data_IF_079029790570
#
_entry.id   IF_079029790570
#
_cell.length_a   1.000
_cell.length_b   1.000
_cell.length_c   1.000
_cell.angle_alpha   90.00
_cell.angle_beta   90.00
_cell.angle_gamma   90.00
#
_symmetry.space_group_name_H-M   'P 1'
#
loop_
_entity.id
_entity.type
_entity.pdbx_description
1 polymer ?
#
# COMPACT_ATOMS: atom_id res chain seq x y z
N UNK A 1 -18.00 8.57 -2.38
CA UNK A 1 -17.34 6.85 -2.91
C UNK A 1 -17.53 5.94 -1.61
N UNK A 2 -17.71 4.75 -2.42
CA UNK A 2 -17.63 3.44 -1.19
C UNK A 2 -16.43 3.11 -1.29
N UNK A 3 -16.41 2.65 0.42
CA UNK A 3 -15.04 1.60 0.99
C UNK A 3 -15.49 0.42 -0.14
N UNK A 4 -14.10 -0.37 -0.15
CA UNK A 4 -14.29 -1.69 -0.37
C UNK A 4 -13.53 -2.69 0.80
N UNK A 5 -14.47 -3.58 0.70
CA UNK A 5 -14.20 -4.82 1.81
C UNK A 5 -12.31 -5.83 1.65
N UNK A 6 -12.14 -6.42 2.33
CA UNK A 6 -11.10 -7.24 2.27
C UNK A 6 -10.99 -8.39 1.34
N UNK A 7 -11.98 -8.73 0.91
CA UNK A 7 -11.76 -9.48 -0.53
C UNK A 7 -11.72 -8.70 -1.94
N UNK A 8 -12.30 -7.65 -2.12
CA UNK A 8 -12.19 -6.78 -3.06
C UNK A 8 -10.66 -5.90 -2.97
N UNK A 9 -10.48 -5.76 -1.74
CA UNK A 9 -9.08 -4.72 -1.79
C UNK A 9 -7.96 -5.86 -2.11
N UNK A 10 -7.78 -7.45 -1.65
CA UNK A 10 -7.49 -8.41 -2.21
C UNK A 10 -6.99 -8.31 -3.60
N UNK A 11 -8.17 -8.73 -4.19
CA UNK A 11 -8.32 -8.85 -5.80
C UNK A 11 -7.61 -7.64 -6.33
N UNK A 12 -7.57 -6.23 -6.30
CA UNK A 12 -7.24 -5.05 -6.63
C UNK A 12 -5.98 -5.50 -6.58
N UNK A 13 -5.27 -5.59 -5.15
CA UNK A 13 -3.80 -5.77 -5.32
C UNK A 13 -2.92 -7.07 -5.54
N UNK A 14 -3.96 -8.30 -6.12
CA UNK A 14 -3.48 -9.19 -7.15
C UNK A 14 -3.23 -9.11 -8.47
N UNK A 15 -3.86 -7.80 -9.18
CA UNK A 15 -3.91 -7.32 -10.12
C UNK A 15 -2.68 -6.55 -10.15
N UNK A 16 -2.13 -5.25 -9.05
CA UNK A 16 -2.07 -4.10 -9.27
C UNK A 16 -0.34 -4.16 -8.59
N UNK A 17 -0.11 -5.39 -7.74
CA UNK A 17 0.98 -5.90 -7.11
C UNK A 17 1.76 -4.44 -6.47
N UNK A 18 1.02 -2.91 -6.19
CA UNK A 18 1.65 -1.94 -5.62
C UNK A 18 0.50 -1.37 -5.17
N UNK A 19 1.75 -0.35 -3.70
CA UNK A 19 1.16 0.57 -2.86
C UNK A 19 1.70 1.22 -2.97
N UNK A 20 1.29 2.50 -3.44
CA UNK A 20 2.37 4.03 -3.65
C UNK A 20 1.88 4.61 -1.89
N UNK A 21 2.85 5.33 -1.13
CA UNK A 21 2.73 5.78 0.25
C UNK A 21 3.28 6.95 -0.15
N UNK A 22 2.33 7.90 0.23
CA UNK A 22 2.48 9.39 0.12
C UNK A 22 2.64 9.65 1.85
N UNK A 23 3.48 10.16 2.34
CA UNK A 23 4.34 10.81 3.55
C UNK A 23 4.49 12.01 3.22
N UNK A 24 3.18 12.95 2.71
CA UNK A 24 3.97 14.32 2.61
C UNK A 24 3.77 15.41 3.63
N UNK A 25 4.05 16.55 3.67
CA UNK A 25 4.00 17.69 5.04
C UNK A 25 3.34 19.14 4.57
N UNK A 26 2.60 19.26 2.68
CA UNK A 26 2.08 19.75 2.52
C UNK A 26 0.80 19.09 1.52
N UNK A 27 -0.11 19.54 1.99
CA UNK A 27 -1.61 19.05 1.33
C UNK A 27 -1.31 19.19 -0.45
N UNK A 28 -1.22 20.62 -0.95
CA UNK A 28 -1.25 20.95 -2.38
C UNK A 28 -0.25 20.04 -3.12
N UNK A 29 1.06 20.24 -2.56
CA UNK A 29 2.23 19.16 -3.32
C UNK A 29 1.83 17.53 -3.03
N UNK A 30 1.13 17.04 -2.08
CA UNK A 30 0.76 15.52 -1.91
C UNK A 30 -0.17 15.17 -2.71
N UNK A 31 -1.23 16.20 -2.98
CA UNK A 31 -2.44 15.73 -4.28
C UNK A 31 -1.74 15.92 -5.92
N UNK A 32 -0.61 16.96 -5.55
CA UNK A 32 0.10 16.84 -6.96
C UNK A 32 1.33 15.69 -7.38
N UNK A 33 1.59 15.28 -6.23
CA UNK A 33 2.52 14.27 -6.39
C UNK A 33 1.40 12.77 -6.76
N UNK A 34 0.09 12.93 -6.05
CA UNK A 34 -0.46 11.06 -6.06
C UNK A 34 -1.32 11.40 -7.40
N UNK A 35 -1.32 12.79 -7.72
CA UNK A 35 -2.37 12.93 -9.52
C UNK A 35 -0.71 12.38 -9.97
N UNK A 36 0.17 12.81 -10.30
CA UNK A 36 1.51 12.14 -10.76
C UNK A 36 1.78 11.06 -11.04
N UNK A 37 1.26 9.99 -9.47
CA UNK A 37 1.49 8.94 -9.50
C UNK A 37 0.36 7.72 -9.96
N UNK A 38 -0.82 8.23 -10.15
CA UNK A 38 -1.91 8.03 -10.74
C UNK A 38 -1.80 7.82 -12.76
N UNK A 39 -1.44 9.06 -12.95
CA UNK A 39 -1.01 9.43 -14.02
C UNK A 39 -0.04 8.11 -15.25
N UNK A 40 1.12 8.41 -14.01
CA UNK A 40 1.95 7.60 -14.60
C UNK A 40 1.61 5.66 -14.27
N UNK A 41 0.38 5.65 -14.17
CA UNK A 41 -0.21 3.86 -13.84
C UNK A 41 -0.42 3.13 -12.82
N UNK A 42 0.12 3.97 -11.97
CA UNK A 42 -0.42 3.32 -10.25
C UNK A 42 -1.29 3.50 -10.19
N UNK A 43 -2.14 2.34 -9.46
CA UNK A 43 -4.05 2.62 -9.09
C UNK A 43 -3.99 2.33 -7.58
N UNK A 44 -2.86 2.02 -6.90
CA UNK A 44 -3.50 1.85 -5.07
C UNK A 44 -2.65 2.66 -4.68
N UNK A 45 -2.79 3.66 -4.11
CA UNK A 45 -1.97 4.47 -3.18
C UNK A 45 -2.70 4.89 -1.73
N UNK A 46 -1.52 5.07 -0.88
CA UNK A 46 -2.24 5.55 0.82
C UNK A 46 -1.70 7.17 1.35
N UNK A 47 -2.55 8.03 1.44
CA UNK A 47 -2.02 8.77 2.03
C UNK A 47 -1.99 8.90 3.28
N UNK A 48 -0.65 9.37 3.98
CA UNK A 48 -0.99 9.21 5.26
C UNK A 48 -1.51 10.07 6.36
N UNK A 49 -2.24 9.53 6.92
CA UNK A 49 -2.37 10.83 8.48
C UNK A 49 -1.54 11.55 9.52
N UNK A 50 -0.27 11.24 9.42
CA UNK A 50 0.23 12.15 10.07
C UNK A 50 0.94 13.29 9.03
N UNK A 51 0.31 13.88 7.91
CA UNK A 51 0.07 15.13 7.33
C UNK A 51 -1.07 15.71 7.92
N UNK A 52 -1.06 16.60 8.01
CA UNK A 52 -1.26 17.74 8.55
C UNK A 52 -2.80 18.32 7.56
N UNK A 53 -4.01 17.98 8.06
CA UNK A 53 -4.84 18.12 6.41
C UNK A 53 -5.20 17.17 6.02
N UNK A 54 -4.53 15.73 6.28
CA UNK A 54 -4.49 14.70 5.31
C UNK A 54 -5.68 14.37 4.86
N UNK A 55 -7.31 14.48 5.52
CA UNK A 55 -8.38 14.37 5.36
C UNK A 55 -8.36 15.48 4.04
N UNK A 56 -8.39 16.19 3.81
CA UNK A 56 -8.51 17.76 2.40
C UNK A 56 -8.05 16.80 1.37
N UNK A 57 -6.62 16.29 1.70
CA UNK A 57 -5.67 15.70 0.42
C UNK A 57 -6.39 14.71 -0.13
N UNK A 58 -6.84 13.71 1.02
CA UNK A 58 -7.39 12.36 0.46
C UNK A 58 -8.98 12.87 -0.44
N UNK A 59 -9.43 13.58 0.14
CA UNK A 59 -10.71 13.61 -0.12
C UNK A 59 -10.52 14.78 -1.55
N UNK A 60 -9.37 15.38 -1.96
CA UNK A 60 -9.37 15.77 -3.35
C UNK A 60 -8.46 14.33 -4.25
N UNK A 61 -7.72 13.79 -3.60
CA UNK A 61 -7.17 12.88 -4.49
C UNK A 61 -7.82 11.67 -4.27
N UNK A 62 -9.32 11.72 -4.04
CA UNK A 62 -10.16 10.64 -4.24
C UNK A 62 -11.61 11.16 -5.55
N UNK A 63 -11.86 12.58 -5.35
CA UNK A 63 -12.61 12.94 -6.44
C UNK A 63 -11.99 13.24 -7.77
N UNK A 64 -10.46 13.42 -7.76
CA UNK A 64 -9.77 13.80 -9.01
C UNK A 64 -8.80 11.83 -9.80
N UNK A 65 -9.44 10.92 -8.88
CA UNK A 65 -8.59 9.64 -9.27
C UNK A 65 -9.93 9.03 -10.08
N UNK A 66 -9.11 7.86 -11.74
CA UNK A 66 -9.78 6.99 -12.10
C UNK A 66 -10.57 6.35 -11.25
N UNK A 67 -11.80 5.52 -11.92
CA UNK A 67 -12.43 4.61 -11.26
C UNK A 67 -12.07 3.50 -10.87
N UNK A 68 -10.50 2.77 -11.33
CA UNK A 68 -10.14 1.95 -11.51
C UNK A 68 -9.09 2.06 -10.16
N UNK A 69 -8.75 3.39 -9.46
CA UNK A 69 -7.64 3.35 -8.77
C UNK A 69 -8.81 3.19 -7.08
N UNK A 70 -7.87 2.83 -6.18
CA UNK A 70 -7.68 3.10 -5.04
C UNK A 70 -7.08 4.10 -4.00
N UNK A 71 -7.77 4.40 -3.03
CA UNK A 71 -7.20 5.68 -2.67
C UNK A 71 -7.79 5.32 -1.36
N UNK A 72 -6.35 4.93 -0.04
CA UNK A 72 -6.56 4.48 1.32
C UNK A 72 -6.04 5.95 2.11
N UNK A 73 -6.30 5.63 3.25
CA UNK A 73 -5.92 6.33 4.51
C UNK A 73 -4.28 5.24 5.08
N UNK A 74 -3.12 5.89 5.80
CA UNK A 74 -1.80 4.99 6.16
C UNK A 74 -2.16 5.89 7.53
N UNK A 75 -1.15 4.87 8.11
CA UNK A 75 -0.55 5.52 9.62
C UNK A 75 -2.15 5.43 11.11
N UNK A 76 -2.95 4.65 10.04
CA UNK A 76 -4.54 4.62 11.06
C UNK A 76 -3.89 3.77 12.28
N UNK A 77 -4.35 4.28 13.42
CA UNK A 77 -3.95 4.19 15.23
C UNK A 77 -5.15 3.22 15.59
N UNK A 78 -6.28 4.12 15.45
CA UNK A 78 -7.42 4.45 16.38
C UNK A 78 -8.63 3.80 15.32
N UNK A 79 -9.79 3.36 15.65
CA UNK A 79 -11.16 3.74 15.50
C UNK A 79 -11.74 5.27 14.85
N UNK A 80 -11.08 6.66 15.77
CA UNK A 80 -11.57 7.15 15.00
C UNK A 80 -10.67 7.90 13.68
N UNK A 81 -9.56 7.45 13.72
CA UNK A 81 -8.87 7.35 12.61
C UNK A 81 -9.31 6.93 11.16
N UNK A 82 -9.93 6.48 11.76
CA UNK A 82 -10.44 4.97 10.51
C UNK A 82 -11.89 6.12 10.54
N UNK A 83 -12.76 6.30 11.49
CA UNK A 83 -13.88 7.24 10.87
C UNK A 83 -13.50 8.01 10.07
N UNK A 84 -12.46 9.09 10.24
CA UNK A 84 -11.96 10.14 9.75
C UNK A 84 -11.58 10.29 8.30
N UNK A 85 -10.66 9.12 8.28
CA UNK A 85 -9.99 8.98 7.17
C UNK A 85 -11.64 8.47 6.06
N UNK A 86 -12.26 7.57 6.49
CA UNK A 86 -13.79 7.07 5.75
C UNK A 86 -14.50 7.93 5.11
N UNK A 87 -14.55 9.18 5.98
CA UNK A 87 -15.30 10.27 5.90
C UNK A 87 -15.22 11.32 5.17
N UNK A 88 -13.88 11.38 4.72
CA UNK A 88 -12.74 12.03 4.02
C UNK A 88 -12.99 11.44 2.07
N UNK A 89 -13.36 10.40 2.38
CA UNK A 89 -13.35 8.71 1.04
C UNK A 89 -12.48 8.31 0.54
N UNK A 90 -11.50 8.17 1.56
CA UNK A 90 -11.01 6.63 2.45
C UNK A 90 -11.34 5.25 2.20
N UNK A 91 -10.79 4.88 0.75
CA UNK A 91 -11.35 3.47 0.33
C UNK A 91 -10.85 2.26 1.37
N UNK A 92 -9.25 2.33 1.56
CA UNK A 92 -9.43 0.86 2.59
C UNK A 92 -8.46 1.56 3.59
N UNK A 93 -7.80 1.36 4.53
CA UNK A 93 -6.70 2.02 5.33
C UNK A 93 -5.81 0.86 5.60
N UNK A 94 -4.54 1.38 6.05
CA UNK A 94 -3.05 0.91 6.23
C UNK A 94 -2.77 1.14 7.86
N UNK A 95 -2.19 0.59 8.45
CA UNK A 95 -2.47 0.73 10.05
C UNK A 95 -0.41 0.21 10.14
N UNK A 96 0.42 0.93 10.70
CA UNK A 96 1.82 0.31 11.13
C UNK A 96 1.70 -0.78 11.88
N UNK A 97 0.71 -1.33 12.60
CA UNK A 97 0.85 -1.83 13.47
C UNK A 97 -0.47 -2.98 13.57
N UNK A 98 -0.49 -3.97 14.34
CA UNK A 98 -2.13 -4.57 14.89
C UNK A 98 -3.24 -3.55 16.00
N UNK A 99 -3.65 -2.69 15.39
CA UNK A 99 -4.06 -1.81 16.41
C UNK A 99 -5.36 -1.69 16.12
N UNK A 100 -5.74 -1.31 17.14
CA UNK A 100 -7.12 -1.39 17.35
C UNK A 100 -8.93 -0.87 16.49
N UNK A 101 -8.02 -0.32 15.42
CA UNK A 101 -8.34 -0.03 14.16
C UNK A 101 -8.52 -1.25 13.90
N UNK A 102 -7.75 -2.07 13.12
CA UNK A 102 -7.56 -3.17 12.57
C UNK A 102 -8.79 -4.02 12.62
N UNK A 103 -9.50 -4.52 13.71
CA UNK A 103 -10.90 -5.41 13.96
C UNK A 103 -11.68 -4.44 13.97
N UNK A 104 -11.60 -3.43 13.93
CA UNK A 104 -12.89 -1.93 13.78
C UNK A 104 -13.39 -1.86 12.41
N UNK A 105 -12.29 -2.07 12.03
CA UNK A 105 -12.49 -1.45 10.05
C UNK A 105 -13.04 -3.35 9.71
N UNK A 106 -12.27 -4.35 9.69
CA UNK A 106 -12.98 -5.44 9.62
C UNK A 106 -14.34 -5.53 9.87
N UNK A 107 -15.15 -5.32 10.99
CA UNK A 107 -16.20 -5.38 11.35
C UNK A 107 -16.76 -4.36 10.76
N UNK A 108 -16.50 -3.33 10.32
CA UNK A 108 -17.21 -2.15 9.08
C UNK A 108 -17.05 -2.37 8.11
N UNK A 109 -16.55 -3.36 7.65
CA UNK A 109 -16.11 -4.14 5.78
C UNK A 109 -15.50 -3.01 5.57
N UNK A 110 -14.32 -2.72 5.93
CA UNK A 110 -13.29 -1.88 5.27
C UNK A 110 -11.95 -2.65 5.25
N UNK A 111 -11.53 -2.88 4.03
CA UNK A 111 -10.61 -3.34 3.52
C UNK A 111 -8.96 -2.62 4.46
N UNK A 112 -8.43 -3.44 5.24
CA UNK A 112 -7.17 -3.06 5.47
C UNK A 112 -5.83 -3.83 5.44
N UNK A 113 -4.80 -3.28 5.60
CA UNK A 113 -3.41 -4.03 5.23
C UNK A 113 -3.15 -3.86 6.72
N UNK A 114 -2.85 -4.30 8.12
CA UNK A 114 -2.06 -4.13 9.01
C UNK A 114 -0.72 -4.13 9.11
N UNK A 115 0.15 -3.39 9.51
CA UNK A 115 1.56 -3.11 10.23
C UNK A 115 1.66 -4.45 10.53
N UNK A 116 3.18 -5.86 10.17
CA UNK A 116 3.52 -6.70 11.31
C UNK A 116 5.08 -7.10 10.85
N UNK A 117 5.32 -7.26 11.58
CA UNK A 117 7.14 -7.96 11.44
C UNK A 117 7.71 -9.40 12.36
N UNK A 118 6.75 -10.12 12.58
CA UNK A 118 7.08 -11.27 12.88
C UNK A 118 6.02 -12.22 12.66
N UNK A 119 6.21 -13.86 12.85
CA UNK A 119 5.53 -14.87 12.09
C UNK A 119 4.20 -14.78 12.78
N UNK A 120 4.31 -14.63 14.19
CA UNK A 120 3.40 -14.62 15.10
C UNK A 120 2.16 -13.33 14.84
N UNK A 121 2.52 -12.06 14.49
CA UNK A 121 1.81 -11.06 13.61
C UNK A 121 0.86 -11.23 12.87
N UNK A 122 1.80 -11.90 11.60
CA UNK A 122 1.76 -12.13 10.19
C UNK A 122 0.32 -12.97 10.58
N UNK A 123 0.42 -14.14 11.17
CA UNK A 123 -0.25 -15.01 11.40
C UNK A 123 -1.71 -14.20 12.26
N UNK A 124 -1.56 -13.51 12.79
CA UNK A 124 -2.98 -12.58 13.68
C UNK A 124 -3.40 -11.62 13.07
N UNK A 125 -2.53 -11.15 12.01
CA UNK A 125 -3.11 -10.18 10.64
C UNK A 125 -3.84 -10.87 10.25
N UNK A 126 -3.57 -11.84 9.41
CA UNK A 126 -4.65 -12.86 8.76
C UNK A 126 -6.11 -13.48 9.88
N UNK A 127 -5.71 -13.97 11.15
CA UNK A 127 -6.68 -14.43 11.83
C UNK A 127 -7.90 -13.04 11.91
N UNK A 128 -7.62 -11.48 12.09
CA UNK A 128 -8.37 -10.55 12.07
C UNK A 128 -9.18 -10.69 10.92
N UNK A 129 -8.93 -11.41 10.10
CA UNK A 129 -9.44 -11.09 8.62
C UNK A 129 -8.75 -10.05 7.56
N UNK A 130 -7.95 -9.84 7.38
CA UNK A 130 -7.19 -8.69 6.72
C UNK A 130 -6.80 -9.28 5.48
N UNK A 131 -7.22 -7.98 4.31
CA UNK A 131 -6.95 -8.39 3.07
C UNK A 131 -5.52 -9.08 2.56
N UNK A 132 -4.50 -8.54 3.20
CA UNK A 132 -3.07 -8.62 3.34
C UNK A 132 -2.11 -8.24 4.45
N UNK A 133 -0.95 -8.23 4.93
CA UNK A 133 -0.14 -7.79 6.00
C UNK A 133 0.56 -7.02 4.90
N UNK A 134 1.09 -5.81 5.97
CA UNK A 134 1.99 -4.92 5.54
C UNK A 134 3.35 -5.97 6.46
N UNK A 135 4.24 -5.45 5.94
CA UNK A 135 5.93 -6.13 6.27
C UNK A 135 6.44 -4.64 6.79
N UNK A 136 6.74 -4.23 8.16
CA UNK A 136 7.68 -3.18 8.16
C UNK A 136 8.25 -3.09 8.64
N UNK A 137 9.47 -3.01 9.20
CA UNK A 137 10.34 -2.37 7.81
C UNK A 137 10.89 -3.41 6.83
N UNK A 138 10.77 -3.57 5.86
CA UNK A 138 11.09 -5.04 5.18
C UNK A 138 12.90 -4.78 5.07
N UNK A 139 13.31 -3.52 4.80
CA UNK A 139 14.87 -3.91 4.40
C UNK A 139 15.83 -4.02 5.88
N UNK A 140 14.88 -4.58 6.95
CA UNK A 140 16.79 -4.80 8.38
C UNK A 140 15.85 -6.94 7.97
N UNK A 141 14.63 -6.73 7.31
CA UNK A 141 14.49 -8.70 7.16
C UNK A 141 14.96 -8.69 5.73
N UNK A 142 14.78 -8.37 4.15
CA UNK A 142 14.90 -8.99 2.98
C UNK A 142 13.99 -9.64 2.68
N UNK A 143 13.92 -10.28 1.21
CA UNK A 143 13.50 -11.57 0.64
C UNK A 143 13.38 -11.95 1.45
N UNK A 144 14.98 -12.52 1.93
CA UNK A 144 15.00 -14.21 2.62
C UNK A 144 13.62 -14.68 3.66
N UNK A 145 13.14 -13.47 4.17
CA UNK A 145 12.29 -13.72 5.56
C UNK A 145 11.26 -13.88 5.15
N UNK A 146 10.51 -13.63 3.63
CA UNK A 146 9.12 -13.81 3.26
C UNK A 146 9.40 -15.22 3.08
N UNK A 147 10.63 -15.73 2.01
CA UNK A 147 10.45 -17.29 1.57
C UNK A 147 10.22 -18.19 2.82
N UNK A 148 11.29 -17.69 4.12
CA UNK A 148 11.30 -18.80 5.31
C UNK A 148 9.93 -18.76 5.68
N UNK A 149 9.13 -17.71 6.39
CA UNK A 149 7.78 -17.61 6.43
C UNK A 149 6.88 -18.28 5.53
N UNK A 150 7.01 -18.04 4.35
CA UNK A 150 5.57 -19.00 3.64
C UNK A 150 5.92 -20.13 3.60
N UNK A 151 7.30 -21.31 4.07
CA UNK A 151 7.05 -22.98 4.43
C UNK A 151 6.17 -22.69 5.43
N UNK A 152 5.81 -22.74 6.76
CA UNK A 152 4.97 -23.24 7.15
C UNK A 152 3.60 -21.83 7.05
N UNK A 153 3.38 -21.02 6.30
CA UNK A 153 2.40 -20.27 6.18
C UNK A 153 2.31 -20.06 4.74
N UNK A 154 1.78 -20.75 3.78
CA UNK A 154 2.31 -20.97 2.10
C UNK A 154 0.81 -19.68 1.74
N UNK A 155 -0.10 -19.50 2.52
CA UNK A 155 -1.29 -18.85 2.04
C UNK A 155 -0.80 -17.59 2.68
N UNK A 156 0.13 -17.07 3.02
CA UNK A 156 0.35 -15.48 4.12
C UNK A 156 0.18 -14.61 3.05
N UNK A 157 -0.38 -13.74 2.65
CA UNK A 157 -0.45 -12.26 1.75
C UNK A 157 0.31 -11.64 2.27
N UNK A 158 1.80 -11.54 2.01
CA UNK A 158 2.64 -10.50 2.46
C UNK A 158 3.24 -9.71 1.80
N UNK A 159 3.18 -8.17 1.92
CA UNK A 159 3.54 -7.03 1.24
C UNK A 159 4.44 -6.54 2.23
N UNK A 160 5.84 -6.40 1.33
CA UNK A 160 6.93 -5.82 2.08
C UNK A 160 7.01 -4.50 2.24
N UNK A 161 7.11 -3.68 2.76
CA UNK A 161 7.40 -2.11 3.31
C UNK A 161 8.71 -1.69 4.05
N UNK A 162 9.45 -0.51 3.04
CA UNK A 162 10.00 0.25 3.91
C UNK A 162 11.57 -0.57 3.30
N UNK A 163 12.16 0.40 2.28
CA UNK A 163 13.51 -0.03 1.72
C UNK A 163 13.08 -0.91 0.39
N UNK A 164 12.42 -0.99 -0.27
CA UNK A 164 11.55 -1.32 -1.41
C UNK A 164 11.81 -0.18 -2.78
N UNK A 165 12.93 -0.77 -3.51
CA UNK A 165 13.49 -0.06 -4.66
C UNK A 165 12.94 -0.53 -5.76
N UNK A 166 13.37 -0.31 -7.10
CA UNK A 166 12.97 -0.86 -8.17
C UNK A 166 13.99 -2.09 -8.80
N UNK A 167 15.18 -1.84 -8.02
CA UNK A 167 16.12 -2.84 -8.26
C UNK A 167 15.89 -4.29 -7.26
N UNK A 168 14.70 -4.26 -6.18
CA UNK A 168 14.88 -5.44 -5.24
C UNK A 168 13.28 -5.96 -5.34
N UNK A 169 12.35 -5.41 -6.02
CA UNK A 169 11.39 -5.55 -6.39
C UNK A 169 11.11 -6.92 -6.68
N UNK A 170 12.29 -7.98 -8.15
CA UNK A 170 11.94 -8.86 -8.77
C UNK A 170 12.50 -9.95 -7.48
N UNK A 171 13.09 -9.47 -6.85
CA UNK A 171 13.94 -10.19 -5.34
C UNK A 171 12.65 -11.05 -4.13
N UNK A 172 11.97 -9.78 -3.79
CA UNK A 172 10.98 -9.82 -3.26
C UNK A 172 9.65 -10.79 -3.73
N UNK A 173 9.15 -10.19 -5.15
CA UNK A 173 8.17 -10.80 -6.13
C UNK A 173 8.82 -12.36 -6.20
N UNK A 174 9.83 -12.62 -5.98
CA UNK A 174 10.36 -14.13 -6.45
C UNK A 174 10.28 -14.96 -4.94
N UNK A 175 10.50 -14.29 -3.88
CA UNK A 175 10.62 -14.35 -2.56
C UNK A 175 9.08 -15.16 -1.91
N UNK A 176 7.80 -14.57 -3.33
CA UNK A 176 6.62 -14.75 -2.70
C UNK A 176 6.11 -13.86 -2.27
N UNK A 177 6.24 -12.33 -2.42
CA UNK A 177 5.60 -11.33 -2.19
C UNK A 177 4.19 -11.25 -2.71
N UNK A 178 3.07 -10.67 -1.88
CA UNK A 178 1.58 -10.79 -2.86
C UNK A 178 1.77 -9.32 -3.51
N UNK A 179 2.27 -8.69 -3.12
CA UNK A 179 2.59 -7.48 -4.05
C UNK A 179 3.81 -6.29 -3.42
N UNK A 180 3.95 -5.25 -3.22
CA UNK A 180 5.03 -4.13 -2.77
C UNK A 180 4.73 -3.02 -2.42
N UNK A 181 4.91 -2.38 -1.29
CA UNK A 181 4.88 -1.38 -0.87
C UNK A 181 5.61 -0.04 -0.90
N UNK A 182 5.77 1.04 -1.39
CA UNK A 182 6.83 1.68 -1.58
C UNK A 182 6.75 3.28 -1.33
N UNK A 183 7.40 3.85 -0.42
CA UNK A 183 7.15 5.24 -0.04
C UNK A 183 8.59 6.08 -0.46
N UNK A 184 9.48 6.32 0.17
CA UNK A 184 10.39 7.42 0.35
C UNK A 184 10.91 6.80 -1.28
N UNK A 185 11.72 6.15 -1.93
CA UNK A 185 12.03 5.20 -2.91
C UNK A 185 11.54 5.95 -4.41
N UNK A 186 10.07 5.91 -3.95
CA UNK A 186 9.05 6.10 -5.41
C UNK A 186 8.97 8.08 -4.93
N UNK A 187 8.28 8.21 -4.20
CA UNK A 187 7.83 9.69 -3.91
C UNK A 187 9.19 10.66 -3.98
N UNK A 188 9.97 10.71 -3.06
CA UNK A 188 11.47 11.29 -3.07
C UNK A 188 10.93 12.32 -1.83
N UNK A 189 10.79 13.61 -2.77
CA UNK A 189 10.87 14.93 -1.96
C UNK A 189 9.45 15.10 -2.78
N UNK A 190 8.52 14.69 -3.93
CA UNK A 190 7.58 15.19 -4.50
C UNK A 190 6.14 15.25 -3.67
N UNK A 191 6.39 15.17 -2.39
CA UNK A 191 4.78 15.48 -1.32
C UNK A 191 5.33 16.70 -0.57
N UNK A 192 6.46 17.42 -0.52
CA UNK A 192 6.53 18.59 -0.14
C UNK A 192 6.53 19.82 -0.98
N UNK A 193 6.50 20.92 -0.56
CA UNK A 193 6.99 22.31 -1.05
C UNK A 193 7.67 21.99 -2.18
N UNK A 194 7.39 22.53 -3.29
CA UNK A 194 8.59 22.67 -4.35
C UNK A 194 8.76 21.19 -4.73
N UNK A 195 9.00 20.05 -4.52
CA UNK A 195 9.29 18.63 -5.14
C UNK A 195 9.28 18.41 -6.02
N UNK A 196 10.36 17.74 -6.51
CA UNK A 196 10.34 16.92 -7.96
C UNK A 196 9.00 15.96 -8.60
N UNK A 197 8.07 16.84 -9.18
CA UNK A 197 7.10 15.96 -9.78
C UNK A 197 7.88 15.01 -11.23
N UNK A 198 8.96 15.77 -11.99
CA UNK A 198 8.63 15.05 -12.75
C UNK A 198 9.96 13.95 -12.96
N UNK A 199 10.80 13.76 -11.94
CA UNK A 199 11.65 12.50 -11.00
C UNK A 199 10.27 11.62 -10.86
N UNK A 200 9.57 12.16 -9.81
CA UNK A 200 8.45 11.14 -9.19
C UNK A 200 7.97 10.59 -10.46
N UNK A 201 7.25 11.03 -11.71
CA UNK A 201 6.64 10.47 -13.04
C UNK A 201 7.65 9.55 -13.46
N UNK A 202 8.73 9.59 -13.70
CA UNK A 202 10.03 8.79 -13.88
C UNK A 202 10.00 7.39 -13.30
N UNK A 203 10.25 7.82 -11.38
CA UNK A 203 10.28 6.69 -11.12
C UNK A 203 8.98 5.76 -10.87
N UNK A 204 7.85 6.25 -10.90
CA UNK A 204 6.49 5.64 -10.96
C UNK A 204 6.07 4.83 -12.20
N UNK A 205 7.06 5.47 -13.09
CA UNK A 205 6.54 4.72 -14.62
C UNK A 205 7.47 3.56 -14.25
N UNK A 206 8.79 3.38 -13.80
CA UNK A 206 10.12 2.45 -13.93
C UNK A 206 9.03 1.49 -12.68
N UNK A 207 8.57 1.88 -11.94
CA UNK A 207 7.68 0.29 -10.62
C UNK A 207 6.59 -0.25 -11.63
N UNK A 208 5.93 0.64 -12.17
CA UNK A 208 4.57 -0.24 -12.89
C UNK A 208 5.38 -0.65 -14.53
N UNK A 209 6.30 -0.85 -14.29
CA UNK A 209 7.35 -1.18 -16.08
C UNK A 209 8.02 -2.66 -15.35
N UNK A 210 8.36 -2.23 -14.36
CA UNK A 210 9.27 -3.44 -13.52
C UNK A 210 7.99 -4.66 -13.27
N UNK A 211 6.96 -4.25 -12.44
CA UNK A 211 5.95 -4.94 -12.28
C UNK A 211 5.12 -5.48 -13.20
N UNK A 212 5.35 -5.31 -14.40
CA UNK A 212 4.64 -5.73 -15.45
C UNK A 212 5.65 -7.11 -16.46
N UNK A 213 7.21 -6.44 -16.42
CA UNK A 213 8.48 -7.29 -16.51
C UNK A 213 8.26 -9.02 -15.87
N UNK A 214 7.39 -8.79 -14.64
CA UNK A 214 7.83 -9.98 -13.26
C UNK A 214 6.32 -10.79 -14.00
N UNK A 215 5.52 -10.10 -14.29
CA UNK A 215 4.17 -10.71 -14.60
C UNK A 215 4.36 -11.51 -15.94
N UNK A 216 4.92 -10.89 -16.69
CA UNK A 216 5.42 -11.92 -18.33
C UNK A 216 6.53 -12.60 -17.88
N UNK A 217 7.42 -13.00 -17.01
CA UNK A 217 8.33 -13.84 -16.99
C UNK A 217 7.78 -14.97 -15.59
N UNK A 218 6.85 -14.72 -15.11
CA UNK A 218 6.07 -15.62 -13.87
C UNK A 218 5.46 -16.85 -15.15
N UNK A 219 5.60 -18.40 -14.70
CA UNK A 219 5.37 -19.55 -16.04
C UNK A 219 3.57 -19.02 -15.61
N UNK A 220 2.51 -19.30 -16.34
CA UNK A 220 1.10 -20.02 -15.66
C UNK A 220 1.23 -21.11 -15.09
N UNK A 221 1.10 -20.53 -13.87
CA UNK A 221 0.34 -21.25 -12.16
C UNK A 221 -0.67 -22.45 -13.04
N UNK A 222 -0.48 -23.43 -13.51
CA UNK A 222 -1.64 -24.23 -13.86
C UNK A 222 -2.45 -24.59 -12.94
N UNK A 223 -3.42 -24.31 -12.44
CA UNK A 223 -4.46 -24.42 -11.27
C UNK A 223 -4.50 -26.40 -11.01
#
# INVERSE_FOLDING_TARGET
VSTVDNDQLQERLRRTRLVAILRGTDVDATVAAARTILEAGVRTLEIALTLYDAEEAIAQVVHDAPDEALIGAGTVLDEADVERAVSAGAQFIVTPTLSASVPYAVRQGIGVLPGVYTPTEIQRGHDLGSAAVKLFPASALGPGFIRAVRDPFPHARIIPVGGVSVDTVGDYLAAGAFGIGVGGPLVGDAATSGGDLAALAVRARAFVEELRRDEIAAPEKTS
#
